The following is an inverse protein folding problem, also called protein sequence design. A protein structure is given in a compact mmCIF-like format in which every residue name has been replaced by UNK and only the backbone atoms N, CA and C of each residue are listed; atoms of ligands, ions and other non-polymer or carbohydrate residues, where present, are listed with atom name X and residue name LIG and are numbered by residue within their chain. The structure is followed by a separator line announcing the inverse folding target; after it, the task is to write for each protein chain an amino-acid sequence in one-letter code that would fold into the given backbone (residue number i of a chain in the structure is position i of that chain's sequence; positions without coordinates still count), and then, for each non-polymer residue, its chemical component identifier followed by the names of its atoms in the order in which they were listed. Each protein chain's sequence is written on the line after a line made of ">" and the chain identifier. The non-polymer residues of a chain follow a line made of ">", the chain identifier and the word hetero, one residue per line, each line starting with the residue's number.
data_IF_251305699161
#
_entry.id   IF_251305699161
#
_cell.length_a   1.000
_cell.length_b   1.000
_cell.length_c   1.000
_cell.angle_alpha   90.00
_cell.angle_beta   90.00
_cell.angle_gamma   90.00
#
_symmetry.space_group_name_H-M   'P 1'
#
loop_
_entity.id
_entity.type
_entity.pdbx_description
1 polymer ?
#
# COMPACT_ATOMS: atom_id res chain seq x y z
N UNK A 1 5.69 -6.70 23.35
CA UNK A 1 5.05 -7.47 22.86
C UNK A 1 4.16 -6.65 21.59
N UNK A 2 3.87 -6.71 20.17
CA UNK A 2 2.74 -6.68 19.74
C UNK A 2 2.84 -7.19 18.38
N UNK A 3 2.32 -8.47 18.15
CA UNK A 3 2.39 -9.77 17.25
C UNK A 3 1.86 -8.47 15.82
N UNK A 4 2.49 -8.83 14.67
CA UNK A 4 2.36 -8.48 13.33
C UNK A 4 2.18 -9.62 12.48
N UNK A 5 0.78 -10.18 11.95
CA UNK A 5 0.99 -11.22 11.29
C UNK A 5 0.53 -9.81 10.05
N UNK A 6 0.97 -10.57 8.53
CA UNK A 6 1.57 -10.41 7.30
C UNK A 6 0.98 -10.99 6.46
N UNK A 7 0.06 -10.43 5.59
CA UNK A 7 -0.58 -10.93 4.26
C UNK A 7 -0.90 -9.84 2.89
N UNK A 8 -0.68 -9.71 1.49
CA UNK A 8 -0.72 -9.16 0.43
C UNK A 8 -1.98 -9.44 -0.67
N UNK A 9 -2.06 -8.86 -1.55
CA UNK A 9 -3.25 -9.17 -2.53
C UNK A 9 -3.52 -10.48 -3.17
N UNK A 10 -2.20 -11.38 -2.34
CA UNK A 10 -2.76 -13.37 -2.55
C UNK A 10 -2.08 -13.51 -0.85
N UNK A 11 -2.72 -13.76 -0.05
CA UNK A 11 -2.83 -13.80 1.27
C UNK A 11 -0.84 -14.32 2.25
N UNK A 12 0.19 -14.43 1.42
CA UNK A 12 1.56 -14.50 1.63
C UNK A 12 2.03 -13.83 2.86
N UNK A 13 2.18 -12.38 2.05
CA UNK A 13 2.51 -11.18 2.58
C UNK A 13 2.34 -9.93 2.96
N UNK A 14 2.15 -8.99 4.01
CA UNK A 14 1.27 -7.54 4.23
C UNK A 14 2.28 -6.62 4.57
N UNK A 15 1.71 -5.34 3.96
CA UNK A 15 2.51 -4.22 3.94
C UNK A 15 2.30 -3.92 5.36
N UNK A 16 3.88 -3.48 6.14
CA UNK A 16 3.78 -3.38 7.32
C UNK A 16 3.41 -2.44 7.74
N UNK A 17 2.25 -2.14 8.91
CA UNK A 17 1.95 -0.68 9.39
C UNK A 17 2.90 -0.02 10.05
N UNK A 18 3.58 0.99 10.56
CA UNK A 18 4.88 1.68 10.42
C UNK A 18 4.31 2.94 11.47
N UNK A 19 4.72 3.40 12.48
CA UNK A 19 4.83 4.66 12.80
C UNK A 19 6.56 4.98 13.67
N UNK A 20 6.18 6.54 12.77
CA UNK A 20 7.32 7.51 13.85
C UNK A 20 7.00 8.01 14.93
N UNK A 21 8.10 8.19 15.86
CA UNK A 21 7.29 9.15 16.70
C UNK A 21 8.59 10.72 17.10
N UNK A 22 8.36 11.16 17.37
CA UNK A 22 8.86 12.66 17.44
C UNK A 22 10.00 12.54 18.76
N UNK A 23 11.45 12.50 18.55
CA UNK A 23 12.14 12.63 19.73
C UNK A 23 12.58 14.21 20.03
N UNK A 24 12.82 14.52 20.88
CA UNK A 24 12.09 15.96 21.53
C UNK A 24 14.60 16.53 21.90
N UNK A 25 14.92 15.35 22.30
CA UNK A 25 16.22 16.04 22.43
C UNK A 25 17.87 15.69 21.44
N UNK A 26 16.82 14.96 20.20
CA UNK A 26 18.16 14.79 19.22
C UNK A 26 17.00 14.51 17.89
N UNK A 27 18.22 15.07 17.18
CA UNK A 27 17.37 15.19 15.15
C UNK A 27 17.90 13.06 14.85
N UNK A 28 16.92 12.90 14.38
CA UNK A 28 16.30 11.62 13.45
C UNK A 28 16.49 11.61 11.69
N UNK A 29 17.68 11.63 10.66
CA UNK A 29 17.44 11.61 9.89
C UNK A 29 17.17 10.25 9.15
N UNK A 30 16.37 9.88 8.15
CA UNK A 30 16.10 8.88 7.28
C UNK A 30 15.84 9.06 6.03
N UNK A 31 16.86 8.29 4.96
CA UNK A 31 17.22 8.04 3.89
C UNK A 31 15.81 6.68 3.16
N UNK A 32 14.71 6.76 3.06
CA UNK A 32 14.19 5.92 2.17
C UNK A 32 14.40 5.85 1.05
N UNK A 33 14.44 4.65 -0.03
CA UNK A 33 14.34 4.01 -1.12
C UNK A 33 13.24 3.73 -1.14
N UNK A 34 12.36 4.04 -1.43
CA UNK A 34 10.91 3.37 -2.04
C UNK A 34 10.85 2.56 -3.67
N UNK A 35 11.04 1.30 -4.04
CA UNK A 35 10.27 1.02 -5.10
C UNK A 35 9.05 0.59 -5.62
N UNK A 36 8.66 1.26 -6.61
CA UNK A 36 7.74 1.61 -7.21
C UNK A 36 7.11 1.20 -8.94
N UNK A 37 6.55 0.16 -9.08
CA UNK A 37 6.19 0.26 -10.71
C UNK A 37 6.10 1.70 -11.06
N UNK A 38 6.44 1.63 -12.88
CA UNK A 38 6.00 2.54 -13.58
C UNK A 38 4.77 3.09 -13.24
N UNK A 39 4.45 4.48 -13.79
CA UNK A 39 3.06 4.87 -13.49
C UNK A 39 2.13 4.32 -14.75
N UNK A 40 2.24 3.63 -15.43
CA UNK A 40 1.17 3.23 -16.84
C UNK A 40 1.25 1.56 -16.40
N UNK A 41 1.90 1.11 -15.39
CA UNK A 41 1.72 -0.23 -14.87
C UNK A 41 0.52 -0.66 -14.63
N UNK A 42 -0.12 -1.92 -14.76
CA UNK A 42 -1.04 -2.45 -14.38
C UNK A 42 -1.15 -3.60 -13.44
N UNK A 43 -1.34 -2.86 -12.30
CA UNK A 43 -0.96 -4.17 -11.41
C UNK A 43 -1.99 -4.98 -11.19
N UNK A 44 -1.47 -6.36 -11.04
CA UNK A 44 -2.65 -7.64 -11.14
C UNK A 44 -1.92 -8.65 -9.87
N UNK A 45 -2.66 -9.13 -8.74
CA UNK A 45 -2.56 -10.62 -8.38
C UNK A 45 -2.09 -11.75 -9.61
N UNK A 46 -0.90 -12.18 -9.17
CA UNK A 46 -0.05 -13.31 -9.80
C UNK A 46 -1.70 -14.43 -10.05
N UNK A 47 -1.50 -14.71 -10.92
CA UNK A 47 -2.48 -16.17 -11.88
C UNK A 47 -2.02 -17.10 -10.87
N UNK A 48 -1.15 -17.65 -10.63
CA UNK A 48 -0.53 -18.83 -9.99
C UNK A 48 -1.05 -18.65 -8.04
N UNK A 49 -1.59 -17.43 -7.96
CA UNK A 49 -1.51 -17.85 -6.51
C UNK A 49 -3.36 -16.87 -6.26
N UNK A 50 -4.04 -17.16 -7.35
CA UNK A 50 -5.44 -16.80 -7.62
C UNK A 50 -6.37 -17.30 -8.53
N UNK A 51 -7.52 -17.43 -7.99
CA UNK A 51 -8.61 -17.91 -8.84
C UNK A 51 -9.49 -16.87 -10.09
N UNK A 52 -10.57 -16.94 -10.48
CA UNK A 52 -11.36 -16.18 -11.86
C UNK A 52 -11.63 -14.59 -11.45
N UNK A 53 -11.05 -14.24 -10.15
CA UNK A 53 -11.28 -12.87 -10.20
C UNK A 53 -10.19 -12.45 -9.76
N UNK A 54 -9.66 -12.09 -10.63
CA UNK A 54 -8.33 -10.94 -10.72
C UNK A 54 -8.31 -9.59 -10.83
N UNK A 55 -8.80 -8.44 -9.82
CA UNK A 55 -8.87 -7.27 -9.66
C UNK A 55 -7.52 -6.80 -10.33
N UNK A 56 -7.37 -6.29 -11.39
CA UNK A 56 -6.60 -5.54 -11.94
C UNK A 56 -6.44 -3.42 -11.84
N UNK A 57 -5.28 -3.01 -11.36
CA UNK A 57 -6.01 -1.62 -11.03
C UNK A 57 -4.45 -0.66 -11.80
N UNK A 58 -4.44 0.24 -12.00
CA UNK A 58 -3.09 1.01 -12.52
C UNK A 58 -3.04 1.91 -11.59
N UNK A 59 -1.46 1.63 -11.68
CA UNK A 59 -0.34 2.32 -10.02
C UNK A 59 -0.20 3.19 -10.11
N UNK A 60 -0.37 4.07 -11.95
CA UNK A 60 0.35 5.58 -11.69
C UNK A 60 -1.10 6.37 -10.98
N UNK A 61 -2.63 5.95 -11.47
CA UNK A 61 -3.90 6.25 -11.12
C UNK A 61 -3.63 6.10 -9.07
N UNK A 62 -3.04 5.02 -9.12
CA UNK A 62 -3.28 4.47 -7.03
C UNK A 62 -2.82 5.53 -6.55
N UNK A 63 -1.10 5.90 -6.96
CA UNK A 63 -0.28 6.44 -6.31
C UNK A 63 -0.50 8.10 -6.17
N UNK A 64 -1.36 8.37 -7.45
CA UNK A 64 -1.78 10.03 -7.17
C UNK A 64 -2.65 10.27 -6.48
N UNK A 65 -3.58 9.44 -6.97
CA UNK A 65 -4.84 9.54 -5.54
C UNK A 65 -4.50 9.16 -4.02
N UNK A 66 -3.43 8.52 -3.82
CA UNK A 66 -3.12 8.29 -2.78
C UNK A 66 -2.28 9.40 -1.98
N UNK A 67 -1.42 9.72 -2.57
CA UNK A 67 -0.37 11.25 -2.44
C UNK A 67 -1.61 12.42 -2.36
N UNK A 68 -2.67 11.97 -3.16
CA UNK A 68 -3.96 13.55 -2.71
C UNK A 68 -4.43 13.43 -1.44
N UNK A 69 -4.56 12.31 -1.05
CA UNK A 69 -5.40 12.22 0.17
C UNK A 69 -4.26 12.41 1.57
N UNK A 70 -3.01 12.49 1.12
CA UNK A 70 -1.94 12.86 2.63
C UNK A 70 -1.95 14.51 2.35
N UNK A 71 -2.06 14.97 1.15
CA UNK A 71 -2.42 16.35 0.87
C UNK A 71 -2.88 17.03 1.60
N UNK A 72 -4.36 16.26 1.30
CA UNK A 72 -5.20 16.91 1.50
C UNK A 72 -6.35 16.62 2.32
N UNK A 73 -7.64 16.70 3.40
CA UNK A 73 -8.50 15.57 3.48
C UNK A 73 -9.55 15.85 2.44
N UNK A 74 -10.10 14.54 2.13
CA UNK A 74 -10.77 14.52 0.95
C UNK A 74 -12.22 13.94 2.09
N UNK A 75 -13.81 14.16 1.33
CA UNK A 75 -14.69 13.92 2.09
C UNK A 75 -14.82 12.44 1.65
N UNK A 76 -14.15 11.25 1.15
CA UNK A 76 -14.11 10.40 0.77
C UNK A 76 -13.26 9.25 1.80
N UNK A 77 -13.36 7.88 1.61
CA UNK A 77 -12.30 7.18 2.20
C UNK A 77 -11.25 7.17 1.26
N UNK A 78 -10.27 7.03 1.74
CA UNK A 78 -8.59 7.08 1.28
C UNK A 78 -8.47 6.28 0.60
N UNK A 79 -8.29 5.81 -1.07
CA UNK A 79 -7.85 4.89 -1.15
C UNK A 79 -6.84 4.13 -0.30
N UNK A 80 -6.89 2.61 -0.52
CA UNK A 80 -6.06 1.82 0.65
C UNK A 80 -5.59 0.76 -0.70
N UNK A 81 -4.60 -0.52 -0.47
CA UNK A 81 -4.34 -0.93 -1.23
C UNK A 81 -5.26 -2.46 -1.01
N UNK A 82 -6.02 -2.49 0.16
CA UNK A 82 -6.69 -3.85 0.58
C UNK A 82 -8.26 -3.32 -0.12
N UNK A 83 -8.34 -1.79 -0.89
CA UNK A 83 -9.73 -2.09 -1.95
C UNK A 83 -9.48 -2.80 -2.91
N UNK A 84 -8.11 -3.32 -3.31
CA UNK A 84 -7.91 -4.19 -4.36
C UNK A 84 -7.84 -5.47 -4.05
N UNK A 85 -8.17 -5.80 -2.36
CA UNK A 85 -7.83 -8.03 -2.31
C UNK A 85 -8.89 -8.33 -2.67
N UNK A 86 -8.84 -9.45 -3.03
CA UNK A 86 -10.09 -10.67 -2.89
C UNK A 86 -10.44 -10.95 -1.84
N UNK A 87 -11.35 -11.41 -1.62
CA UNK A 87 -11.40 -12.32 -0.38
C UNK A 87 -12.08 -13.67 -1.41
N UNK A 88 -11.80 -14.38 -0.45
CA UNK A 88 -12.04 -16.02 -0.57
C UNK A 88 -13.18 -16.39 0.48
#
# INVERSE_FOLDING_TARGET
>A
MASSKIRPASCEYESVEHRVMVNSERERFSLPFIFNPAHYTMVKPLEELTNEQNPAYNWGKFITTRKRSNFQKLNVENIQIYHFKISY
#
